data_IF_488231729659
#
_entry.id   IF_488231729659
#
_cell.length_a   1.000
_cell.length_b   1.000
_cell.length_c   1.000
_cell.angle_alpha   90.00
_cell.angle_beta   90.00
_cell.angle_gamma   90.00
#
_symmetry.space_group_name_H-M   'P 1'
#
loop_
_entity.id
_entity.type
_entity.pdbx_description
1 polymer ?
#
# COMPACT_ATOMS: atom_id res chain seq x y z
N UNK A 1 -17.53 -24.49 -11.57
CA UNK A 1 -17.18 -23.41 -9.66
C UNK A 1 -18.93 -23.19 -9.14
N UNK A 2 -18.78 -23.86 -8.30
CA UNK A 2 -19.52 -23.24 -7.28
C UNK A 2 -20.08 -22.29 -7.22
N UNK A 3 -21.15 -21.38 -6.51
CA UNK A 3 -21.62 -20.32 -6.39
C UNK A 3 -20.75 -19.33 -5.30
N UNK A 4 -20.37 -20.36 -4.32
CA UNK A 4 -19.54 -19.53 -3.33
C UNK A 4 -18.32 -19.42 -3.37
N UNK A 5 -17.32 -20.18 -4.44
CA UNK A 5 -16.62 -20.12 -5.31
C UNK A 5 -16.09 -18.77 -5.73
N UNK A 6 -17.48 -18.36 -6.87
CA UNK A 6 -17.37 -17.38 -7.55
C UNK A 6 -17.63 -16.46 -6.76
N UNK A 7 -18.32 -15.98 -5.64
CA UNK A 7 -18.41 -15.06 -4.46
C UNK A 7 -17.31 -14.74 -4.02
N UNK A 8 -16.65 -15.89 -3.64
CA UNK A 8 -14.62 -15.29 -3.09
C UNK A 8 -13.67 -15.25 -4.21
N UNK A 9 -14.38 -15.15 -5.20
CA UNK A 9 -13.23 -14.75 -6.34
C UNK A 9 -13.69 -13.30 -6.37
N UNK A 10 -14.93 -12.77 -6.78
CA UNK A 10 -15.62 -11.35 -6.90
C UNK A 10 -14.87 -10.58 -5.75
N UNK A 11 -15.27 -11.04 -4.27
CA UNK A 11 -14.59 -10.59 -3.31
C UNK A 11 -12.98 -10.24 -3.53
N UNK A 12 -12.19 -10.86 -3.19
CA UNK A 12 -11.16 -10.83 -3.54
C UNK A 12 -10.42 -9.77 -4.85
N UNK A 13 -11.15 -10.40 -5.76
CA UNK A 13 -11.00 -9.26 -6.94
C UNK A 13 -11.45 -7.70 -6.27
N UNK A 14 -12.39 -7.63 -5.78
CA UNK A 14 -12.71 -5.97 -5.30
C UNK A 14 -12.01 -5.48 -4.12
N UNK A 15 -11.75 -6.57 -3.09
CA UNK A 15 -10.72 -5.98 -2.15
C UNK A 15 -9.11 -5.24 -2.57
N UNK A 16 -8.66 -6.17 -3.66
CA UNK A 16 -7.42 -6.33 -4.48
C UNK A 16 -7.61 -4.30 -5.27
N UNK A 17 -8.67 -4.64 -6.07
CA UNK A 17 -9.28 -3.19 -6.61
C UNK A 17 -9.22 -2.40 -5.69
N UNK A 18 -9.84 -2.44 -4.93
CA UNK A 18 -10.09 -1.35 -3.45
C UNK A 18 -8.62 -0.64 -2.98
N UNK A 19 -7.99 -2.09 -2.52
CA UNK A 19 -6.61 -1.23 -2.14
C UNK A 19 -5.40 -0.72 -3.20
N UNK A 20 -5.96 -1.17 -4.24
CA UNK A 20 -5.37 -0.48 -5.60
C UNK A 20 -5.53 1.02 -5.64
N UNK A 21 -6.70 1.28 -6.35
CA UNK A 21 -7.43 2.22 -6.57
C UNK A 21 -8.17 3.20 -5.55
N UNK A 22 -9.23 2.81 -4.44
CA UNK A 22 -9.81 3.19 -3.89
C UNK A 22 -9.14 3.54 -2.39
N UNK A 23 -7.88 3.06 -1.95
CA UNK A 23 -6.83 3.87 -0.72
C UNK A 23 -6.35 4.93 -1.49
N UNK A 24 -6.12 5.14 -2.74
CA UNK A 24 -5.47 6.27 -3.24
C UNK A 24 -6.07 7.61 -2.88
N UNK A 25 -7.17 8.34 -2.68
CA UNK A 25 -7.72 9.17 -2.53
C UNK A 25 -7.43 9.64 -0.81
N UNK A 26 -7.45 8.34 -0.10
CA UNK A 26 -6.97 8.41 1.34
C UNK A 26 -5.76 8.97 1.66
N UNK A 27 -5.06 8.38 0.95
CA UNK A 27 -3.32 8.24 0.52
C UNK A 27 -3.08 10.04 0.65
N UNK A 28 -4.01 10.69 -0.35
CA UNK A 28 -3.72 11.82 -1.17
C UNK A 28 -4.19 12.69 0.09
N UNK A 29 -5.44 12.50 0.78
CA UNK A 29 -5.75 13.33 1.97
C UNK A 29 -4.78 13.55 2.86
N UNK A 30 -4.38 11.98 3.77
CA UNK A 30 -3.40 11.64 4.41
C UNK A 30 -2.51 12.29 4.48
N UNK A 31 -1.81 12.38 3.00
CA UNK A 31 -0.13 12.95 2.67
C UNK A 31 -0.56 14.52 3.15
N UNK A 32 -1.79 15.07 2.63
CA UNK A 32 -1.53 16.94 2.64
C UNK A 32 -2.05 17.38 4.60
N UNK A 33 -2.58 16.18 4.92
CA UNK A 33 -2.93 16.17 6.22
C UNK A 33 -1.29 16.46 7.10
N UNK A 34 -0.85 15.17 7.17
CA UNK A 34 0.73 14.82 7.78
C UNK A 34 1.41 15.86 7.29
N UNK A 35 1.60 16.39 6.27
CA UNK A 35 2.57 17.40 5.73
C UNK A 35 2.10 18.82 6.56
N UNK A 36 0.58 18.76 6.42
CA UNK A 36 0.15 20.57 7.16
C UNK A 36 0.30 20.12 9.08
N UNK A 37 0.32 19.25 9.63
CA UNK A 37 0.98 18.96 10.86
C UNK A 37 2.23 18.98 11.27
N UNK A 38 3.02 18.86 10.41
CA UNK A 38 4.60 18.84 10.49
C UNK A 38 5.15 20.24 10.18
N UNK A 39 4.09 21.00 9.48
CA UNK A 39 4.24 22.07 8.89
C UNK A 39 4.08 23.34 10.19
N UNK A 40 2.93 22.94 11.35
CA UNK A 40 2.29 23.48 11.79
C UNK A 40 0.87 24.23 11.45
N UNK A 41 0.26 23.28 10.39
CA UNK A 41 -0.94 23.84 9.78
C UNK A 41 -1.69 23.09 9.49
N UNK A 42 -3.02 23.37 9.53
CA UNK A 42 -4.27 22.53 9.44
C UNK A 42 -4.65 21.41 8.17
N UNK A 43 -3.67 21.51 6.97
CA UNK A 43 -4.11 20.78 6.01
C UNK A 43 -5.67 21.09 6.07
N UNK A 44 -5.85 20.32 4.29
CA UNK A 44 -7.35 20.41 3.81
C UNK A 44 -8.47 20.50 5.13
N UNK A 45 -9.44 21.73 4.73
CA UNK A 45 -10.54 21.98 6.09
C UNK A 45 -11.34 22.69 5.83
N UNK A 46 -11.80 22.90 4.22
CA UNK A 46 -12.77 23.83 3.76
C UNK A 46 -13.38 23.09 2.60
N UNK A 47 -13.85 22.44 1.66
CA UNK A 47 -13.92 21.98 1.25
C UNK A 47 -14.93 20.85 1.92
N UNK A 48 -16.45 21.11 1.89
CA UNK A 48 -17.80 20.00 2.26
C UNK A 48 -18.35 20.03 0.96
N UNK A 49 -19.21 18.68 1.46
CA UNK A 49 -21.07 18.36 0.39
C UNK A 49 -21.33 18.24 1.44
N UNK A 50 -22.59 19.54 1.18
CA UNK A 50 -23.73 19.63 2.04
C UNK A 50 -23.41 20.12 3.57
N UNK A 51 -22.21 21.01 3.40
CA UNK A 51 -21.89 21.11 4.74
C UNK A 51 -20.83 19.69 5.88
N UNK A 52 -21.03 18.76 5.32
CA UNK A 52 -20.23 17.59 5.92
C UNK A 52 -18.60 17.75 4.83
N UNK A 53 -17.98 17.46 6.32
CA UNK A 53 -16.08 17.62 5.36
C UNK A 53 -15.24 16.75 5.71
N UNK A 54 -15.76 15.74 6.54
CA UNK A 54 -14.84 14.10 7.19
C UNK A 54 -13.56 14.32 6.86
N UNK A 55 -13.33 15.73 7.64
CA UNK A 55 -11.87 16.10 8.43
C UNK A 55 -11.17 16.20 6.92
N UNK A 56 -11.98 16.37 5.76
CA UNK A 56 -10.62 17.29 4.25
C UNK A 56 -10.91 16.21 3.46
N UNK A 57 -11.42 14.75 3.83
CA UNK A 57 -11.17 13.78 2.99
C UNK A 57 -11.93 14.30 1.57
N UNK A 58 -13.23 14.95 1.84
CA UNK A 58 -13.56 15.37 0.56
C UNK A 58 -13.22 16.28 -0.75
N UNK A 59 -12.05 16.74 -0.29
CA UNK A 59 -11.26 17.31 -1.14
C UNK A 59 -10.19 16.62 -2.28
N UNK A 60 -10.15 15.14 -1.53
CA UNK A 60 -9.22 14.33 -2.53
C UNK A 60 -10.31 13.80 -3.43
N UNK A 61 -11.41 13.73 -2.94
CA UNK A 61 -12.36 13.48 -4.22
C UNK A 61 -12.58 14.33 -5.01
N UNK A 62 -13.26 15.60 -4.62
CA UNK A 62 -13.34 16.86 -5.44
C UNK A 62 -12.04 16.69 -6.40
N UNK A 63 -10.92 16.64 -6.19
CA UNK A 63 -9.57 16.78 -7.53
C UNK A 63 -9.77 15.72 -7.69
N UNK A 64 -9.98 14.54 -8.05
CA UNK A 64 -10.41 13.75 -8.65
C UNK A 64 -11.94 13.84 -10.12
N UNK A 65 -12.79 14.01 -9.32
CA UNK A 65 -14.07 14.01 -10.22
C UNK A 65 -13.41 15.62 -10.86
N UNK A 66 -12.72 16.84 -10.90
CA UNK A 66 -12.20 17.40 -11.08
C UNK A 66 -11.55 16.87 -12.40
N UNK A 67 -10.54 16.06 -12.23
CA UNK A 67 -9.69 15.53 -13.23
C UNK A 67 -10.32 15.14 -14.17
N UNK A 68 -11.66 14.47 -14.04
CA UNK A 68 -12.05 13.63 -15.01
C UNK A 68 -13.60 14.87 -15.91
N UNK A 69 -13.94 15.88 -14.96
CA UNK A 69 -14.53 16.97 -15.61
C UNK A 69 -13.66 18.13 -16.83
N UNK A 70 -12.59 17.64 -16.11
CA UNK A 70 -11.61 18.81 -16.70
C UNK A 70 -11.20 18.29 -18.64
N UNK A 71 -11.08 19.76 -19.46
CA UNK A 71 -10.58 19.33 -20.53
C UNK A 71 -9.56 18.75 -20.68
N UNK A 72 -9.52 17.68 -21.78
CA UNK A 72 -8.33 16.72 -21.56
C UNK A 72 -7.47 17.38 -23.04
N UNK A 73 -6.64 18.65 -22.97
CA UNK A 73 -5.99 18.93 -23.89
C UNK A 73 -5.06 18.24 -24.28
N UNK A 74 -4.60 17.89 -25.89
CA UNK A 74 -3.21 17.68 -26.61
C UNK A 74 -2.24 18.56 -26.64
N UNK A 75 -1.43 19.05 -27.08
CA UNK A 75 -0.88 20.21 -27.36
C UNK A 75 -0.66 19.37 -29.28
N UNK A 76 -0.52 20.29 -29.69
CA UNK A 76 -0.50 20.69 -30.93
C UNK A 76 0.67 19.88 -31.56
N UNK A 77 2.07 19.88 -30.81
CA UNK A 77 3.40 19.87 -31.48
C UNK A 77 3.67 18.38 -31.22
N UNK A 78 2.64 17.62 -30.18
CA UNK A 78 2.61 16.11 -30.20
C UNK A 78 2.71 14.99 -31.30
N UNK A 79 3.79 14.48 -31.89
CA UNK A 79 3.68 13.08 -33.33
C UNK A 79 3.05 12.62 -32.53
N UNK A 80 3.27 11.53 -31.79
CA UNK A 80 2.95 10.27 -31.08
C UNK A 80 2.03 9.98 -30.14
N UNK A 81 0.24 10.78 -30.76
CA UNK A 81 -0.70 10.38 -30.31
C UNK A 81 -1.40 8.95 -29.50
N UNK A 82 -0.49 7.98 -30.20
CA UNK A 82 -1.34 6.93 -29.84
C UNK A 82 -0.79 6.46 -28.60
N UNK A 83 1.09 6.61 -28.53
CA UNK A 83 1.66 6.38 -27.42
C UNK A 83 1.73 7.59 -26.18
N UNK A 84 1.03 8.97 -26.24
CA UNK A 84 0.78 9.89 -25.32
C UNK A 84 -0.14 9.35 -24.54
N UNK A 85 -1.02 8.72 -25.40
CA UNK A 85 -2.50 8.21 -24.50
C UNK A 85 -2.32 7.24 -23.61
N UNK A 86 -1.39 5.98 -24.28
CA UNK A 86 -1.17 4.38 -23.37
C UNK A 86 -0.43 4.62 -22.41
N UNK A 87 0.83 5.61 -22.74
CA UNK A 87 1.60 5.96 -21.48
C UNK A 87 1.04 5.92 -20.09
N UNK A 88 0.16 6.72 -19.81
CA UNK A 88 -0.39 6.86 -18.08
C UNK A 88 -1.32 5.51 -17.69
N UNK A 89 -1.65 5.01 -19.45
CA UNK A 89 -2.72 3.91 -18.89
C UNK A 89 -1.95 2.65 -18.18
N UNK A 90 -0.22 2.64 -19.18
CA UNK A 90 0.40 1.68 -18.86
C UNK A 90 0.90 1.42 -17.52
N UNK A 91 1.56 2.87 -16.84
CA UNK A 91 1.68 2.86 -15.47
C UNK A 91 0.21 2.48 -14.55
N UNK A 92 -0.57 3.03 -14.78
CA UNK A 92 -1.44 2.81 -14.21
C UNK A 92 -2.31 1.17 -14.03
N UNK A 93 -2.43 0.68 -15.08
CA UNK A 93 -2.48 -0.88 -14.77
C UNK A 93 -1.26 -1.78 -14.59
N UNK A 94 0.19 -1.61 -14.74
CA UNK A 94 1.08 -2.16 -13.79
C UNK A 94 0.79 -1.74 -12.63
N UNK A 95 0.40 -0.77 -11.83
CA UNK A 95 0.56 -0.62 -10.50
C UNK A 95 -0.73 -1.53 -9.95
N UNK A 96 -2.07 -1.28 -10.58
CA UNK A 96 -2.94 -2.39 -9.95
C UNK A 96 -2.88 -3.62 -10.26
N UNK A 97 -1.79 -4.28 -11.49
CA UNK A 97 -2.03 -5.94 -11.31
C UNK A 97 -1.04 -6.16 -10.77
N UNK A 98 0.13 -5.50 -9.84
CA UNK A 98 0.87 -5.74 -8.84
C UNK A 98 0.42 -5.96 -7.75
N UNK A 99 -1.20 -5.50 -7.11
CA UNK A 99 -2.03 -6.07 -6.24
C UNK A 99 -2.55 -6.94 -6.18
N UNK A 100 -2.89 -7.38 -7.59
CA UNK A 100 -3.23 -8.74 -8.05
C UNK A 100 -3.17 -10.64 -6.89
N UNK A 101 -1.60 -10.48 -6.98
CA UNK A 101 -0.80 -11.45 -6.02
C UNK A 101 -0.62 -11.72 -4.76
N UNK A 102 -1.49 -10.10 -3.78
CA UNK A 102 -1.02 -9.95 -3.15
C UNK A 102 -1.82 -10.93 -2.04
N UNK A 103 -1.28 -11.68 -1.06
CA UNK A 103 -2.36 -12.79 0.06
C UNK A 103 -2.74 -11.88 1.13
N UNK A 104 -4.17 -11.37 0.95
CA UNK A 104 -4.36 -10.36 1.88
C UNK A 104 -5.24 -11.56 3.55
N UNK A 105 -5.30 -12.63 3.21
CA UNK A 105 -5.57 -13.92 3.72
C UNK A 105 -5.02 -15.20 3.96
N UNK A 106 -5.37 -15.93 4.87
CA UNK A 106 -4.47 -17.61 4.97
C UNK A 106 -5.75 -17.70 3.44
N UNK A 107 -5.55 -19.22 2.89
CA UNK A 107 -6.44 -20.37 2.62
C UNK A 107 -7.55 -20.17 3.16
N UNK A 108 -8.35 -19.80 3.08
CA UNK A 108 -10.13 -20.14 3.31
C UNK A 108 -10.44 -21.41 2.99
N UNK A 109 -10.72 -22.52 4.21
CA UNK A 109 -11.31 -23.30 3.72
C UNK A 109 -13.33 -23.66 3.71
N UNK A 110 -13.60 -23.65 2.64
CA UNK A 110 -15.35 -23.72 3.04
C UNK A 110 -15.93 -24.94 2.51
N UNK A 111 -16.24 -26.01 3.04
CA UNK A 111 -17.22 -26.96 2.70
C UNK A 111 -16.30 -27.97 1.92
N UNK A 112 -15.07 -28.23 2.68
CA UNK A 112 -13.48 -28.86 2.28
C UNK A 112 -12.85 -28.07 1.10
N UNK A 113 -13.43 -27.25 0.50
CA UNK A 113 -12.43 -26.73 -0.50
C UNK A 113 -11.23 -25.51 -0.01
N UNK A 114 -10.13 -25.60 -0.60
CA UNK A 114 -9.75 -24.23 -0.43
C UNK A 114 -9.67 -22.97 -1.31
N UNK A 115 -9.77 -21.95 -0.57
CA UNK A 115 -9.49 -21.12 -1.83
C UNK A 115 -8.44 -20.07 -1.04
N UNK A 116 -7.78 -19.63 -2.03
CA UNK A 116 -6.58 -18.47 -1.69
C UNK A 116 -6.87 -17.13 -1.79
N UNK A 117 -7.00 -16.23 -0.29
CA UNK A 117 -7.59 -15.21 -0.68
C UNK A 117 -6.57 -13.85 -1.00
N UNK A 118 -6.43 -14.25 -2.52
CA UNK A 118 -6.04 -13.45 -3.37
C UNK A 118 -6.87 -13.29 -4.69
N UNK A 119 -6.43 -11.93 -5.87
CA UNK A 119 -7.19 -11.81 -6.89
C UNK A 119 -7.08 -12.89 -7.82
N UNK A 120 -5.68 -12.77 -8.10
CA UNK A 120 -5.21 -13.84 -9.06
C UNK A 120 -4.41 -15.11 -8.13
N UNK A 121 -4.65 -16.52 -8.16
CA UNK A 121 -4.42 -17.49 -7.34
C UNK A 121 -3.29 -17.90 -8.22
N UNK A 122 -1.74 -17.46 -8.03
CA UNK A 122 -0.84 -17.04 -9.08
C UNK A 122 0.08 -18.21 -8.26
N UNK A 123 1.01 -19.09 -8.65
CA UNK A 123 2.30 -19.90 -8.00
C UNK A 123 3.30 -18.69 -7.77
N UNK A 124 3.80 -17.82 -8.84
CA UNK A 124 4.36 -17.19 -9.57
C UNK A 124 4.70 -15.16 -8.50
N UNK A 125 4.06 -15.20 -7.56
CA UNK A 125 3.53 -14.11 -7.31
C UNK A 125 4.87 -13.14 -7.29
N UNK A 126 5.90 -13.60 -6.69
CA UNK A 126 7.18 -12.87 -6.32
C UNK A 126 7.43 -12.82 -8.14
N UNK A 127 7.37 -13.19 -9.30
CA UNK A 127 8.00 -13.11 -10.34
C UNK A 127 6.70 -12.08 -11.12
N UNK A 128 5.41 -11.99 -10.79
CA UNK A 128 4.60 -11.00 -11.01
C UNK A 128 4.58 -9.72 -10.64
N UNK A 129 5.42 -9.21 -9.42
CA UNK A 129 5.35 -8.03 -8.95
C UNK A 129 6.80 -7.43 -9.76
N UNK A 130 8.08 -8.42 -9.86
CA UNK A 130 8.85 -7.96 -11.00
C UNK A 130 8.62 -7.85 -11.96
N UNK A 131 7.97 -8.54 -12.73
CA UNK A 131 7.68 -8.18 -14.25
C UNK A 131 6.89 -6.79 -14.16
N UNK A 132 5.61 -6.79 -13.37
CA UNK A 132 5.03 -5.50 -13.31
C UNK A 132 5.80 -4.01 -12.63
N UNK A 133 6.36 -4.64 -12.08
CA UNK A 133 7.66 -3.22 -11.78
C UNK A 133 8.11 -2.84 -12.76
N UNK A 134 9.32 -3.81 -13.77
CA UNK A 134 9.43 -3.54 -14.58
C UNK A 134 8.74 -2.61 -16.13
N UNK A 135 7.76 -3.79 -16.26
CA UNK A 135 6.87 -2.98 -17.02
C UNK A 135 6.48 -1.50 -17.04
N UNK A 136 6.07 -0.64 -15.65
CA UNK A 136 5.82 0.25 -15.82
C UNK A 136 6.81 1.04 -15.69
N UNK A 137 8.42 1.10 -15.94
CA UNK A 137 9.14 1.92 -16.58
C UNK A 137 9.25 2.05 -18.15
N UNK A 138 8.28 1.39 -18.99
CA UNK A 138 7.94 1.99 -20.45
C UNK A 138 7.18 2.86 -20.23
N UNK A 139 6.41 2.81 -19.05
CA UNK A 139 4.69 3.75 -19.59
C UNK A 139 5.46 5.14 -19.08
N UNK A 140 6.83 5.73 -18.34
CA UNK A 140 7.65 6.50 -18.20
C UNK A 140 8.23 7.10 -19.39
N UNK A 141 9.12 6.02 -19.89
CA UNK A 141 10.00 6.46 -21.01
C UNK A 141 8.82 6.52 -22.24
N UNK A 142 7.70 5.92 -22.67
CA UNK A 142 6.99 6.80 -23.74
C UNK A 142 6.05 7.79 -22.99
N UNK A 143 5.72 7.79 -21.67
CA UNK A 143 5.36 9.42 -21.37
C UNK A 143 6.36 10.43 -21.77
N UNK A 144 7.71 10.43 -21.07
CA UNK A 144 8.71 11.57 -21.89
C UNK A 144 8.83 11.80 -23.23
N UNK A 145 9.07 10.55 -23.77
CA UNK A 145 9.51 11.00 -25.75
C UNK A 145 8.09 11.35 -26.22
N UNK A 146 6.94 10.28 -25.80
CA UNK A 146 5.58 11.01 -26.84
C UNK A 146 5.46 12.50 -26.60
N UNK A 147 5.62 12.99 -25.42
CA UNK A 147 5.32 14.44 -25.41
C UNK A 147 5.97 15.51 -26.17
N UNK A 148 6.84 15.04 -26.71
CA UNK A 148 8.14 15.51 -27.49
C UNK A 148 8.64 17.61 -27.77
N UNK A 149 8.68 16.80 -25.35
CA UNK A 149 9.63 18.21 -25.27
C UNK A 149 10.92 17.76 -24.73
N UNK A 150 12.04 18.81 -24.75
CA UNK A 150 13.35 18.71 -24.46
C UNK A 150 13.22 17.76 -22.82
N UNK A 151 12.63 18.67 -22.15
CA UNK A 151 12.47 18.49 -20.73
C UNK A 151 11.93 17.21 -20.65
N UNK A 152 10.71 16.95 -20.90
CA UNK A 152 9.86 15.59 -20.78
C UNK A 152 11.13 14.51 -20.87
N UNK A 153 11.91 14.15 -22.42
CA UNK A 153 12.32 13.26 -22.50
C UNK A 153 13.27 13.14 -21.89
N UNK A 154 14.52 14.58 -20.79
CA UNK A 154 15.77 14.31 -20.54
C UNK A 154 14.97 13.14 -19.04
N UNK A 155 13.80 14.21 -18.57
CA UNK A 155 12.93 13.69 -17.43
C UNK A 155 13.16 12.37 -17.02
N UNK A 156 12.40 11.71 -18.32
CA UNK A 156 12.04 10.36 -18.45
C UNK A 156 13.59 9.34 -18.44
N UNK A 157 14.24 9.62 -19.18
CA UNK A 157 15.80 9.19 -19.04
C UNK A 157 16.34 9.11 -18.16
N UNK A 158 16.53 10.32 -17.33
CA UNK A 158 16.84 10.03 -15.97
C UNK A 158 16.40 9.19 -14.89
N UNK A 159 14.69 9.45 -14.60
CA UNK A 159 13.65 8.43 -14.02
C UNK A 159 14.05 6.95 -14.16
N UNK A 160 14.29 6.63 -15.84
CA UNK A 160 14.14 5.15 -16.22
C UNK A 160 15.23 4.28 -15.40
N UNK A 161 16.45 5.35 -15.50
CA UNK A 161 17.67 5.27 -15.17
C UNK A 161 18.02 4.98 -13.68
N UNK A 162 17.02 5.66 -13.08
CA UNK A 162 17.00 5.43 -11.90
C UNK A 162 16.28 3.97 -11.30
N UNK A 163 14.93 4.28 -11.99
CA UNK A 163 14.05 3.02 -11.41
C UNK A 163 14.75 1.69 -12.01
N UNK A 164 15.49 1.56 -13.04
CA UNK A 164 16.04 0.66 -13.56
C UNK A 164 17.69 -0.02 -12.81
N UNK A 165 18.10 1.00 -11.56
CA UNK A 165 19.03 0.76 -11.14
C UNK A 165 18.54 -0.31 -9.25
N UNK A 166 17.73 1.10 -9.30
CA UNK A 166 17.31 0.26 -8.07
C UNK A 166 15.85 -0.89 -8.02
N UNK A 167 15.40 -1.00 -8.86
CA UNK A 167 14.51 -2.61 -9.34
C UNK A 167 15.76 -3.72 -9.59
N UNK A 168 16.93 -3.78 -10.20
CA UNK A 168 18.20 -4.33 -10.18
C UNK A 168 18.35 -5.29 -8.22
N UNK A 169 18.99 -3.55 -7.64
CA UNK A 169 19.12 -3.81 -6.68
C UNK A 169 17.93 -4.71 -5.09
N UNK A 170 16.54 -4.56 -5.61
CA UNK A 170 15.15 -5.23 -5.31
C UNK A 170 15.18 -6.50 -5.69
N UNK A 171 15.34 -6.84 -6.64
CA UNK A 171 15.68 -8.24 -7.28
C UNK A 171 16.54 -9.16 -6.89
N UNK A 172 17.59 -8.71 -6.40
CA UNK A 172 18.88 -9.16 -5.41
C UNK A 172 18.17 -9.27 -4.24
N UNK A 173 17.69 -8.00 -3.36
CA UNK A 173 17.52 -8.52 -2.11
C UNK A 173 15.94 -9.77 -1.97
N UNK A 174 14.91 -9.61 -2.88
CA UNK A 174 14.20 -10.93 -2.74
C UNK A 174 14.80 -11.84 -3.07
N UNK A 175 15.65 -12.59 -3.79
CA UNK A 175 16.62 -13.39 -3.88
C UNK A 175 17.12 -14.05 -2.59
N UNK A 176 17.62 -13.35 -1.57
CA UNK A 176 17.90 -13.83 -0.07
C UNK A 176 16.62 -13.90 0.58
N UNK A 177 15.81 -13.11 0.12
CA UNK A 177 14.20 -13.81 1.07
C UNK A 177 13.88 -15.24 0.25
N UNK A 178 14.03 -15.15 -0.72
CA UNK A 178 13.45 -16.20 -1.21
C UNK A 178 14.29 -17.91 -0.76
N UNK A 179 15.40 -17.14 -0.40
CA UNK A 179 16.34 -18.73 -0.24
C UNK A 179 16.20 -18.94 1.34
N UNK A 180 15.71 -17.82 2.18
CA UNK A 180 15.93 -17.48 3.45
C UNK A 180 14.28 -18.79 4.02
N UNK A 181 13.39 -18.46 2.71
CA UNK A 181 12.13 -19.17 3.17
C UNK A 181 11.35 -20.75 2.15
N UNK A 182 12.61 -20.55 1.08
CA UNK A 182 12.73 -21.97 0.25
C UNK A 182 11.21 -22.15 -0.62
N UNK A 183 10.25 -21.22 -0.94
CA UNK A 183 9.64 -20.83 -1.47
C UNK A 183 9.33 -19.55 -2.42
N UNK A 184 8.54 -19.52 -3.66
CA UNK A 184 8.28 -18.25 -4.53
C UNK A 184 7.16 -17.95 -4.10
N UNK A 185 5.86 -18.66 -3.57
CA UNK A 185 4.52 -18.36 -3.12
C UNK A 185 4.42 -17.59 -2.01
N UNK A 186 4.00 -16.49 -2.19
CA UNK A 186 3.53 -15.31 -1.42
C UNK A 186 3.08 -15.79 -0.09
N UNK A 187 1.72 -16.53 -0.04
CA UNK A 187 1.26 -16.90 1.08
C UNK A 187 2.08 -18.07 1.92
N UNK A 188 2.88 -19.26 1.18
CA UNK A 188 3.97 -19.90 1.81
C UNK A 188 4.80 -18.91 2.65
N UNK A 189 5.66 -17.94 1.83
CA UNK A 189 6.14 -17.09 2.91
C UNK A 189 5.61 -16.40 4.42
N UNK A 190 4.26 -15.92 3.86
CA UNK A 190 3.73 -15.40 4.78
C UNK A 190 3.17 -16.85 5.95
N UNK A 191 3.08 -17.72 5.79
CA UNK A 191 2.62 -18.51 6.44
C UNK A 191 3.68 -19.23 7.39
N UNK A 192 5.49 -18.97 6.86
CA UNK A 192 6.24 -19.30 7.31
C UNK A 192 7.14 -17.95 8.41
N UNK A 193 6.17 -16.78 8.08
CA UNK A 193 6.83 -16.07 9.15
C UNK A 193 5.87 -16.14 10.47
N UNK A 194 4.51 -16.92 10.17
CA UNK A 194 3.81 -17.27 11.41
C UNK A 194 4.49 -18.07 12.98
N UNK A 195 5.73 -18.43 12.00
CA UNK A 195 6.52 -19.39 13.70
C UNK A 195 7.10 -18.55 14.19
N UNK A 196 7.34 -19.11 15.67
CA UNK A 196 7.90 -17.96 16.87
C UNK A 196 9.55 -18.66 16.68
N UNK A 197 10.09 -18.04 16.38
CA UNK A 197 11.64 -18.10 16.45
C UNK A 197 11.96 -17.74 17.99
N UNK A 198 12.86 -18.72 18.57
CA UNK A 198 13.24 -19.24 19.47
C UNK A 198 12.14 -19.04 21.09
N UNK A 199 10.99 -19.55 20.40
CA UNK A 199 9.78 -19.37 21.22
C UNK A 199 9.36 -18.30 21.51
N UNK A 200 9.79 -16.95 20.89
CA UNK A 200 8.57 -15.26 21.86
C UNK A 200 8.96 -14.60 20.75
N UNK A 201 9.80 -14.06 19.49
CA UNK A 201 10.42 -13.74 18.42
C UNK A 201 9.43 -13.94 17.44
N UNK A 202 8.45 -13.53 17.15
CA UNK A 202 7.87 -13.50 15.25
C UNK A 202 8.70 -14.05 14.53
N UNK A 203 8.53 -14.98 13.64
CA UNK A 203 9.69 -14.99 12.43
C UNK A 203 9.49 -13.98 11.60
N UNK A 204 9.43 -12.76 11.12
CA UNK A 204 9.11 -11.85 10.89
C UNK A 204 10.20 -11.36 9.68
N UNK A 205 10.39 -11.28 8.55
CA UNK A 205 11.41 -11.22 7.31
C UNK A 205 12.11 -10.41 8.26
N UNK A 206 12.28 -9.22 8.40
CA UNK A 206 12.65 -7.87 9.04
C UNK A 206 13.84 -8.59 10.16
N UNK A 207 13.92 -9.36 10.58
CA UNK A 207 14.11 -10.22 12.04
C UNK A 207 15.25 -11.38 10.58
N UNK A 208 14.75 -12.46 10.26
CA UNK A 208 15.32 -12.90 9.52
C UNK A 208 15.92 -12.15 8.48
N UNK A 209 15.96 -11.69 7.70
CA UNK A 209 16.67 -10.72 6.80
C UNK A 209 16.82 -9.28 6.49
N UNK A 210 17.42 -8.74 7.63
CA UNK A 210 16.94 -7.18 8.09
C UNK A 210 17.86 -6.59 6.84
N UNK A 211 19.11 -6.88 6.31
CA UNK A 211 19.44 -6.00 5.28
C UNK A 211 18.98 -6.58 4.21
N UNK A 212 18.36 -7.56 3.91
CA UNK A 212 17.33 -7.48 2.57
C UNK A 212 16.13 -6.66 3.05
N UNK A 213 15.71 -6.43 4.10
CA UNK A 213 14.61 -5.48 4.51
C UNK A 213 14.90 -3.94 4.12
N UNK A 214 15.92 -3.98 4.53
CA UNK A 214 16.43 -2.21 4.24
C UNK A 214 17.08 -2.08 2.74
N UNK A 215 17.33 -2.80 1.94
CA UNK A 215 17.75 -2.69 0.80
C UNK A 215 16.32 -2.84 -0.06
N UNK A 216 15.16 -3.57 0.28
CA UNK A 216 14.02 -3.70 -0.38
C UNK A 216 13.33 -2.26 0.35
N UNK A 217 13.45 -1.69 1.46
CA UNK A 217 12.48 -0.87 1.56
C UNK A 217 12.79 0.74 0.97
N UNK A 218 14.18 0.98 1.16
CA UNK A 218 15.00 1.47 0.13
C UNK A 218 14.80 1.75 -1.31
N UNK A 219 14.85 0.56 -2.36
CA UNK A 219 14.30 0.56 -3.56
C UNK A 219 12.81 1.27 -3.43
N UNK A 220 12.42 0.47 -2.70
CA UNK A 220 10.58 0.69 -2.80
C UNK A 220 9.78 2.01 -2.80
N UNK A 221 11.36 3.00 -1.89
CA UNK A 221 10.97 4.42 -2.14
C UNK A 221 11.64 4.72 -3.43
N UNK A 222 12.56 4.51 -4.25
CA UNK A 222 13.07 4.93 -4.98
C UNK A 222 12.22 4.36 -6.42
N UNK A 223 11.44 3.27 -6.49
CA UNK A 223 10.56 3.20 -7.16
C UNK A 223 9.60 3.89 -7.19
N UNK A 224 8.56 4.04 -5.94
CA UNK A 224 7.70 4.98 -5.86
C UNK A 224 8.02 6.22 -6.36
N UNK A 225 8.97 6.61 -6.88
CA UNK A 225 9.55 8.52 -7.05
C UNK A 225 8.83 9.34 -6.28
N UNK A 226 8.82 8.77 -4.89
CA UNK A 226 8.67 10.28 -3.99
C UNK A 226 9.74 10.69 -3.52
N UNK A 227 9.56 11.78 -2.71
CA UNK A 227 10.74 12.78 -2.01
C UNK A 227 11.11 11.47 -0.87
N UNK A 228 12.42 11.33 -0.70
CA UNK A 228 13.33 12.11 -1.22
C UNK A 228 14.52 11.56 -2.42
N UNK A 229 13.77 10.55 -3.50
CA UNK A 229 13.72 10.28 -4.23
C UNK A 229 12.84 10.55 -5.86
N UNK A 230 12.25 11.92 -5.84
CA UNK A 230 11.68 12.52 -6.44
C UNK A 230 12.35 13.35 -8.01
N UNK A 231 13.02 12.62 -8.35
CA UNK A 231 14.07 13.26 -9.49
C UNK A 231 12.96 13.51 -10.84
N UNK A 232 12.05 12.72 -11.07
CA UNK A 232 10.85 12.95 -11.94
C UNK A 232 10.22 14.19 -11.83
N UNK A 233 9.97 14.96 -10.71
CA UNK A 233 9.37 16.07 -10.19
C UNK A 233 10.20 17.40 -10.13
N UNK A 234 11.13 17.57 -10.07
CA UNK A 234 12.40 18.37 -9.69
C UNK A 234 11.80 19.92 -10.22
N UNK A 235 11.46 20.52 -10.02
CA UNK A 235 10.55 21.68 -10.04
C UNK A 235 12.13 22.94 -10.19
N UNK A 236 13.11 22.45 -9.50
CA UNK A 236 14.03 23.58 -10.08
C UNK A 236 14.76 23.37 -11.41
N UNK A 237 14.71 21.84 -11.63
CA UNK A 237 15.58 21.41 -12.87
C UNK A 237 14.59 20.76 -14.18
N UNK A 238 13.92 20.65 -13.81
CA UNK A 238 12.82 19.98 -15.29
C UNK A 238 11.32 20.30 -15.10
N UNK A 239 11.12 20.93 -13.98
CA UNK A 239 9.74 21.68 -13.92
C UNK A 239 8.53 20.33 -13.42
N UNK A 240 8.28 19.70 -14.23
CA UNK A 240 7.32 18.69 -13.96
C UNK A 240 7.57 17.53 -14.73
N UNK A 241 8.67 17.32 -15.24
CA UNK A 241 9.38 16.40 -15.88
C UNK A 241 8.17 15.49 -17.05
N UNK A 242 8.40 14.47 -17.06
CA UNK A 242 7.22 13.55 -18.14
C UNK A 242 5.74 13.63 -17.86
N UNK A 243 5.63 14.50 -16.80
CA UNK A 243 4.25 14.97 -16.62
C UNK A 243 3.76 16.36 -17.20
N UNK A 244 4.71 17.58 -18.12
CA UNK A 244 4.33 18.48 -18.34
C UNK A 244 3.20 18.61 -19.17
N UNK A 245 3.23 17.74 -20.35
CA UNK A 245 2.50 18.34 -21.36
C UNK A 245 1.21 17.39 -20.72
N UNK A 246 1.26 16.63 -19.88
CA UNK A 246 -0.31 15.79 -19.52
C UNK A 246 -1.50 17.08 -18.81
N UNK A 247 -2.76 16.79 -19.46
CA UNK A 247 -3.96 17.55 -18.80
C UNK A 247 -4.64 16.33 -18.35
N UNK A 248 -5.66 16.94 -17.39
CA UNK A 248 -6.86 15.95 -16.85
C UNK A 248 -6.56 14.58 -16.56
N UNK A 249 -7.59 13.81 -17.37
CA UNK A 249 -7.61 12.12 -16.71
C UNK A 249 -5.98 12.00 -16.97
N UNK A 250 -5.33 12.12 -18.28
CA UNK A 250 -4.56 11.33 -18.28
C UNK A 250 -3.13 12.30 -17.62
N UNK A 251 -3.21 13.05 -16.96
CA UNK A 251 -2.01 13.64 -15.61
C UNK A 251 -2.65 12.27 -14.20
N UNK A 252 -4.36 12.16 -13.92
CA UNK A 252 -4.54 11.71 -13.08
C UNK A 252 -4.22 10.57 -13.06
N UNK A 253 -4.14 9.65 -14.47
CA UNK A 253 -3.64 8.19 -14.46
C UNK A 253 -2.17 8.55 -13.67
N UNK A 254 -1.44 8.80 -14.14
CA UNK A 254 -0.05 9.21 -13.76
C UNK A 254 -0.39 9.05 -12.05
N UNK A 255 -0.73 10.38 -11.61
CA UNK A 255 -0.93 10.45 -10.01
C UNK A 255 -1.10 9.27 -9.24
N UNK A 256 -2.69 8.60 -9.69
CA UNK A 256 -3.27 7.44 -9.55
C UNK A 256 -2.39 6.31 -9.37
N UNK A 257 -1.40 5.88 -10.50
CA UNK A 257 -0.85 5.20 -10.53
C UNK A 257 0.35 4.84 -9.94
N UNK A 258 0.80 6.36 -9.54
CA UNK A 258 2.26 6.78 -8.39
C UNK A 258 1.72 6.15 -7.42
N UNK A 259 0.42 6.43 -6.60
CA UNK A 259 0.11 6.34 -5.64
C UNK A 259 -0.15 4.90 -5.26
N UNK A 260 -0.86 4.10 -6.45
CA UNK A 260 -0.87 2.23 -6.27
C UNK A 260 -0.10 2.27 -6.32
N UNK A 261 1.24 2.55 -7.21
CA UNK A 261 2.46 1.43 -6.98
C UNK A 261 3.35 1.74 -5.56
N UNK A 262 3.05 3.20 -4.72
CA UNK A 262 3.87 3.29 -3.81
C UNK A 262 2.91 2.26 -2.69
N UNK A 263 1.66 1.88 -2.88
CA UNK A 263 0.47 1.11 -1.97
C UNK A 263 0.92 -0.40 -2.28
N UNK A 264 1.36 -0.27 -3.59
CA UNK A 264 2.04 -1.94 -3.65
C UNK A 264 3.32 -2.28 -3.46
N UNK A 265 3.99 -1.18 -3.33
CA UNK A 265 5.62 -1.64 -2.67
C UNK A 265 5.29 -1.87 -0.72
N UNK A 266 4.36 -1.09 -0.24
CA UNK A 266 3.71 -1.05 0.56
C UNK A 266 3.13 -2.08 1.31
N UNK A 267 2.28 -2.62 0.74
CA UNK A 267 1.85 -4.04 0.55
C UNK A 267 2.68 -5.36 0.44
N UNK A 268 3.57 -5.16 -0.92
CA UNK A 268 5.18 -6.14 -0.93
C UNK A 268 5.92 -5.89 0.55
N UNK A 269 6.09 -4.94 1.11
CA UNK A 269 7.06 -4.93 2.56
C UNK A 269 5.71 -5.73 3.49
N UNK A 270 4.97 -5.27 3.75
CA UNK A 270 3.90 -5.81 4.82
C UNK A 270 3.41 -7.33 4.42
N UNK A 271 3.34 -7.98 3.40
CA UNK A 271 3.79 -9.43 3.04
C UNK A 271 5.03 -9.71 3.30
N UNK A 272 6.40 -9.28 2.55
CA UNK A 272 7.36 -9.88 2.89
C UNK A 272 8.32 -10.18 3.95
N UNK A 273 8.28 -8.88 4.71
CA UNK A 273 8.65 -8.96 5.94
C UNK A 273 8.21 -8.34 7.36
N UNK A 274 6.70 -8.13 7.24
CA UNK A 274 6.38 -7.61 8.72
C UNK A 274 4.88 -9.16 8.75
N UNK A 275 5.04 -10.34 8.21
CA UNK A 275 4.33 -11.07 8.68
C UNK A 275 2.91 -11.26 8.06
N UNK A 276 2.72 -10.62 6.96
CA UNK A 276 1.51 -10.58 6.57
C UNK A 276 0.38 -9.60 7.11
N UNK A 277 -0.69 -11.11 6.96
CA UNK A 277 -1.78 -11.08 7.60
C UNK A 277 -1.95 -11.75 9.36
N UNK A 278 -0.26 -11.89 9.56
CA UNK A 278 -0.25 -12.79 10.58
C UNK A 278 -0.32 -11.83 11.81
N UNK A 279 -1.08 -11.85 13.03
CA UNK A 279 -1.20 -10.97 14.39
C UNK A 279 0.35 -11.57 15.15
N UNK A 280 1.09 -10.58 15.84
CA UNK A 280 2.37 -10.87 16.52
C UNK A 280 1.84 -12.02 17.62
N UNK A 281 3.04 -13.16 17.48
CA UNK A 281 2.61 -14.33 18.54
C UNK A 281 1.07 -15.23 18.22
N UNK A 282 0.78 -15.04 17.18
CA UNK A 282 -0.67 -15.63 16.65
C UNK A 282 -0.55 -16.20 15.47
N UNK A 283 -0.28 -17.78 15.18
CA UNK A 283 -0.08 -18.12 13.73
C UNK A 283 -1.76 -18.52 12.99
N UNK A 284 -2.51 -18.60 12.17
CA UNK A 284 -3.80 -19.21 11.79
C UNK A 284 -4.10 -20.08 12.84
N UNK A 285 -3.60 -21.37 12.99
CA UNK A 285 -4.21 -22.39 13.87
C UNK A 285 -4.09 -21.94 15.03
N UNK A 286 -3.68 -21.09 15.77
CA UNK A 286 -3.58 -20.56 17.27
C UNK A 286 -4.81 -19.79 17.40
N UNK A 287 -4.80 -18.64 16.33
CA UNK A 287 -6.19 -17.98 15.80
C UNK A 287 -7.38 -18.53 15.63
N UNK A 288 -7.83 -19.89 14.95
CA UNK A 288 -8.54 -20.43 15.01
C UNK A 288 -9.12 -21.19 16.22
N UNK A 289 -7.87 -21.89 17.12
CA UNK A 289 -8.07 -22.49 18.35
C UNK A 289 -8.81 -21.59 19.23
N UNK A 290 -8.61 -20.50 19.55
CA UNK A 290 -8.69 -19.12 20.29
C UNK A 290 -9.58 -18.09 19.84
N UNK A 291 -10.60 -18.23 19.01
CA UNK A 291 -11.32 -17.26 17.93
C UNK A 291 -12.27 -16.30 19.13
N UNK A 292 -12.59 -17.72 20.07
CA UNK A 292 -13.49 -17.11 20.92
C UNK A 292 -13.20 -15.78 22.12
N UNK A 293 -11.76 -16.10 22.47
CA UNK A 293 -10.87 -15.05 23.19
C UNK A 293 -10.69 -14.12 22.38
N UNK A 294 -10.09 -14.15 21.04
CA UNK A 294 -10.06 -12.79 20.32
C UNK A 294 -11.18 -11.95 19.93
N UNK A 295 -12.33 -12.71 20.25
CA UNK A 295 -14.01 -11.96 19.87
C UNK A 295 -14.15 -10.90 21.09
N UNK A 296 -13.91 -12.02 22.23
CA UNK A 296 -14.01 -11.08 24.22
C UNK A 296 -13.36 -10.02 23.52
N UNK A 297 -11.96 -10.59 23.38
CA UNK A 297 -11.14 -8.59 23.42
C UNK A 297 -11.55 -7.80 22.44
N UNK A 298 -11.59 -8.30 21.23
CA UNK A 298 -12.76 -7.13 20.13
C UNK A 298 -13.43 -7.04 20.53
N UNK A 299 -14.58 -7.68 21.27
CA UNK A 299 -15.95 -7.06 21.94
C UNK A 299 -15.60 -5.92 22.86
N UNK A 300 -14.50 -5.97 23.88
CA UNK A 300 -14.04 -5.43 25.22
C UNK A 300 -13.35 -3.62 23.99
N UNK A 301 -12.30 -4.07 23.00
CA UNK A 301 -11.42 -3.42 22.58
C UNK A 301 -11.95 -2.20 21.28
N UNK A 302 -13.13 -2.59 20.80
CA UNK A 302 -14.04 -1.64 19.70
C UNK A 302 -14.34 -0.56 20.37
N UNK A 303 -15.40 -0.83 21.79
CA UNK A 303 -15.88 0.48 22.12
C UNK A 303 -14.65 1.19 22.81
N UNK A 304 -13.70 1.01 23.42
CA UNK A 304 -12.65 1.77 23.88
C UNK A 304 -12.04 2.75 23.03
N UNK A 305 -11.52 2.21 21.62
CA UNK A 305 -11.29 2.51 20.73
C UNK A 305 -11.60 3.51 19.98
N UNK A 306 -13.35 3.31 19.92
CA UNK A 306 -14.15 4.01 19.42
C UNK A 306 -14.01 5.50 20.17
N UNK A 307 -14.55 5.15 21.67
CA UNK A 307 -14.76 6.04 22.61
C UNK A 307 -13.64 7.39 22.81
N UNK A 308 -11.73 6.93 22.76
CA UNK A 308 -11.00 7.20 22.47
C UNK A 308 -10.82 8.08 20.94
N UNK A 309 -10.87 7.68 20.20
CA UNK A 309 -11.27 8.31 18.89
C UNK A 309 -12.76 9.39 18.84
N UNK A 310 -13.35 9.33 19.30
CA UNK A 310 -14.19 10.63 19.72
C UNK A 310 -13.74 11.55 20.36
N UNK A 311 -13.33 10.97 21.90
CA UNK A 311 -12.58 11.79 22.67
C UNK A 311 -11.61 12.95 22.18
N UNK A 312 -10.35 12.12 21.25
CA UNK A 312 -9.75 12.89 20.37
C UNK A 312 -10.18 13.64 19.48
N UNK A 313 -11.03 13.80 18.90
CA UNK A 313 -11.96 14.40 17.81
C UNK A 313 -12.42 15.43 18.51
N UNK A 314 -13.55 15.34 19.17
CA UNK A 314 -13.68 16.49 20.14
C UNK A 314 -12.69 17.00 20.86
N UNK A 315 -11.73 16.73 21.46
CA UNK A 315 -10.82 17.35 21.96
C UNK A 315 -10.12 18.47 20.65
N UNK A 316 -10.00 18.05 19.38
CA UNK A 316 -9.15 18.82 18.46
C UNK A 316 -9.85 19.22 17.76
N UNK A 317 -11.31 19.36 17.84
CA UNK A 317 -12.32 19.92 16.49
C UNK A 317 -12.88 21.06 17.63
N UNK A 318 -12.32 21.67 18.19
CA UNK A 318 -13.15 22.76 19.00
C UNK A 318 -13.45 24.22 18.38
N UNK A 319 -14.48 24.70 18.52
CA UNK A 319 -14.52 25.70 17.86
C UNK A 319 -15.26 26.64 18.68
N UNK A 320 -15.12 28.12 18.49
CA UNK A 320 -16.00 28.72 19.79
C UNK A 320 -17.24 29.19 19.22
N UNK A 321 -17.91 29.02 18.44
CA UNK A 321 -19.13 29.17 18.04
C UNK A 321 -20.17 27.63 18.04
N UNK A 322 -20.99 28.00 18.54
CA UNK A 322 -21.82 26.46 18.32
C UNK A 322 -22.69 26.18 17.10
N UNK A 323 -23.01 27.45 16.62
CA UNK A 323 -23.86 27.08 15.27
C UNK A 323 -22.88 26.95 14.54
N UNK A 324 -21.63 27.33 14.09
CA UNK A 324 -20.69 26.93 12.86
C UNK A 324 -20.96 25.60 12.04
N UNK A 325 -21.34 25.19 11.13
CA UNK A 325 -21.40 23.99 10.50
C UNK A 325 -20.55 22.79 10.83
N UNK A 326 -18.92 23.22 11.84
CA UNK A 326 -18.13 22.73 11.72
C UNK A 326 -18.28 21.89 12.71
N UNK A 327 -18.68 22.43 14.06
CA UNK A 327 -19.14 22.23 15.61
C UNK A 327 -20.76 21.45 15.38
N UNK A 328 -21.40 21.27 14.17
CA UNK A 328 -22.40 20.11 13.96
C UNK A 328 -22.04 19.51 12.99
N UNK A 329 -20.62 19.47 12.16
CA UNK A 329 -20.63 17.75 11.79
C UNK A 329 -19.15 17.02 13.09
N UNK A 330 -18.70 17.52 13.72
CA UNK A 330 -18.19 16.91 14.86
C UNK A 330 -19.60 15.92 15.80
N UNK A 331 -20.21 16.73 15.76
CA UNK A 331 -21.71 16.17 17.37
C UNK A 331 -22.20 14.91 15.98
N UNK A 332 -22.32 15.04 14.69
CA UNK A 332 -22.85 14.32 13.81
C UNK A 332 -21.70 12.85 13.34
N UNK A 333 -20.88 13.09 13.33
CA UNK A 333 -19.65 12.15 13.20
C UNK A 333 -19.60 11.43 14.57
N UNK A 334 -19.40 12.27 15.88
CA UNK A 334 -19.27 11.16 16.90
C UNK A 334 -20.80 10.70 17.04
N UNK A 335 -21.75 10.96 16.59
CA UNK A 335 -23.33 10.07 16.66
C UNK A 335 -22.68 8.54 15.97
N UNK A 336 -22.08 9.26 14.24
CA UNK A 336 -22.13 8.10 13.56
C UNK A 336 -21.36 7.21 14.15
N UNK A 337 -20.02 7.34 14.51
CA UNK A 337 -19.18 6.47 15.21
C UNK A 337 -19.53 5.66 15.89
N UNK A 338 -19.98 6.28 17.21
CA UNK A 338 -20.87 6.30 18.39
C UNK A 338 -21.56 4.60 17.50
N UNK A 339 -22.89 4.90 16.97
CA UNK A 339 -23.97 4.39 16.70
C UNK A 339 -22.78 2.99 15.22
N UNK A 340 -21.96 3.38 14.98
CA UNK A 340 -21.04 2.48 13.80
C UNK A 340 -20.29 1.34 15.17
N UNK A 341 -19.65 2.10 15.84
CA UNK A 341 -18.85 1.45 16.98
C UNK A 341 -19.76 -0.02 17.48
N UNK A 342 -21.27 0.46 18.02
CA UNK A 342 -22.27 -0.16 18.52
C UNK A 342 -22.45 -1.34 17.84
N UNK A 343 -23.20 -0.87 17.14
CA UNK A 343 -23.32 -1.98 15.55
C UNK A 343 -22.08 -2.73 15.49
N UNK A 344 -21.14 -2.55 15.37
CA UNK A 344 -20.02 -3.57 15.16
C UNK A 344 -19.87 -4.44 16.51
N UNK A 345 -20.01 -3.96 17.33
CA UNK A 345 -19.53 -4.65 18.98
C UNK A 345 -21.06 -5.32 19.28
N UNK A 346 -22.34 -5.01 18.60
CA UNK A 346 -23.41 -5.84 18.96
C UNK A 346 -23.42 -7.31 17.87
N UNK A 347 -22.89 -6.99 17.09
CA UNK A 347 -22.60 -7.44 15.75
C UNK A 347 -21.88 -8.59 16.06
N UNK A 348 -20.40 -8.31 16.64
CA UNK A 348 -19.88 -9.60 17.30
C UNK A 348 -20.43 -9.75 18.72
N UNK A 349 -21.09 -9.68 19.40
CA UNK A 349 -21.96 -9.97 20.64
C UNK A 349 -22.52 -10.89 20.25
N UNK A 350 -23.72 -11.00 18.95
CA UNK A 350 -24.11 -11.88 18.87
C UNK A 350 -23.72 -13.12 18.16
N UNK A 351 -22.57 -12.72 17.17
CA UNK A 351 -21.72 -13.64 16.22
C UNK A 351 -21.44 -14.43 17.70
N UNK A 352 -20.15 -13.83 19.25
CA UNK A 352 -20.28 -14.68 19.75
C UNK A 352 -21.24 -15.81 20.96
N UNK A 353 -21.98 -14.94 21.31
CA UNK A 353 -23.47 -15.56 22.05
C UNK A 353 -24.18 -16.75 20.74
N UNK A 354 -24.11 -16.63 19.56
CA UNK A 354 -24.84 -17.54 18.61
C UNK A 354 -23.73 -19.03 18.66
N UNK A 355 -22.43 -18.97 18.61
CA UNK A 355 -21.37 -19.36 18.40
C UNK A 355 -21.36 -19.93 16.78
N UNK A 356 -20.04 -20.10 16.50
CA UNK A 356 -19.66 -20.12 15.34
C UNK A 356 -19.26 -21.62 14.83
N UNK A 357 -19.70 -22.05 13.51
CA UNK A 357 -20.17 -22.93 12.87
C UNK A 357 -18.44 -22.83 12.08
N UNK A 358 -17.73 -24.25 11.38
CA UNK A 358 -16.30 -24.28 11.15
C UNK A 358 -16.40 -23.41 10.08
N UNK A 359 -17.11 -23.29 9.31
CA UNK A 359 -17.00 -21.88 8.37
C UNK A 359 -17.02 -20.87 8.85
N UNK A 360 -17.95 -20.34 9.85
CA UNK A 360 -18.09 -19.16 10.49
C UNK A 360 -16.67 -18.84 11.40
N UNK A 361 -15.62 -20.01 11.90
CA UNK A 361 -14.17 -19.89 12.07
C UNK A 361 -13.72 -19.22 11.26
N UNK A 362 -13.84 -20.05 9.78
CA UNK A 362 -12.67 -19.83 9.00
C UNK A 362 -13.04 -18.15 8.82
N UNK A 363 -14.24 -17.97 8.21
CA UNK A 363 -14.28 -16.23 7.92
C UNK A 363 -14.09 -15.53 8.85
N UNK A 364 -14.39 -15.83 10.23
CA UNK A 364 -14.07 -14.71 11.39
C UNK A 364 -12.77 -14.49 11.06
N UNK A 365 -11.81 -15.47 11.24
CA UNK A 365 -10.50 -15.62 11.18
C UNK A 365 -9.95 -15.04 10.10
N UNK A 366 -10.25 -14.68 9.01
CA UNK A 366 -9.73 -14.31 7.93
C UNK A 366 -10.12 -12.87 7.53
N UNK A 367 -11.39 -12.51 8.11
CA UNK A 367 -11.62 -10.96 8.32
C UNK A 367 -10.68 -10.41 9.39
N UNK A 368 -10.22 -11.17 10.25
CA UNK A 368 -9.51 -10.26 11.47
C UNK A 368 -7.61 -10.14 10.37
N UNK A 369 -7.65 -10.97 9.67
CA UNK A 369 -6.61 -11.33 8.99
C UNK A 369 -5.87 -10.15 7.57
N UNK A 370 -7.58 -10.17 7.26
CA UNK A 370 -7.63 -8.81 6.66
C UNK A 370 -7.44 -7.65 7.31
N UNK A 371 -7.83 -7.65 7.90
CA UNK A 371 -8.21 -6.18 9.40
C UNK A 371 -6.58 -6.02 9.75
N UNK A 372 -6.12 -7.18 9.95
CA UNK A 372 -4.65 -6.82 10.17
C UNK A 372 -3.77 -6.63 9.30
N UNK A 373 -3.83 -6.84 8.25
CA UNK A 373 -2.89 -6.70 6.81
C UNK A 373 -3.22 -4.75 6.58
N UNK A 374 -4.20 -4.93 6.60
CA UNK A 374 -4.93 -3.33 6.42
C UNK A 374 -4.26 -2.28 7.47
N UNK A 375 -4.21 -3.01 8.70
CA UNK A 375 -3.66 -2.03 9.64
C UNK A 375 -1.94 -2.04 9.31
N UNK A 376 -1.26 -2.92 9.08
CA UNK A 376 0.33 -2.76 8.72
C UNK A 376 0.79 -2.49 7.31
N UNK A 377 -0.16 -2.33 6.32
CA UNK A 377 -0.36 -1.87 5.10
C UNK A 377 -0.56 -0.16 4.95
N UNK A 378 -1.44 0.46 6.04
CA UNK A 378 -1.30 1.73 6.17
C UNK A 378 -0.27 2.20 7.13
N UNK A 379 -0.25 1.78 8.21
CA UNK A 379 1.43 1.77 8.72
C UNK A 379 2.92 2.08 7.72
N UNK A 380 2.67 1.01 7.10
CA UNK A 380 3.64 1.15 5.84
C UNK A 380 3.19 1.96 5.15
N UNK A 381 2.30 2.33 4.71
CA UNK A 381 2.33 4.22 3.74
C UNK A 381 2.53 5.05 4.88
N UNK A 382 2.27 5.23 5.97
CA UNK A 382 2.05 6.32 6.76
C UNK A 382 4.16 6.60 7.18
N UNK A 383 4.74 5.43 6.72
CA UNK A 383 5.93 5.73 7.03
C UNK A 383 6.14 6.12 5.51
N UNK A 384 5.87 5.63 5.10
CA UNK A 384 6.49 6.71 3.16
C UNK A 384 6.01 8.20 3.33
N UNK A 385 4.67 8.59 3.83
CA UNK A 385 4.38 9.62 3.71
C UNK A 385 5.41 10.83 5.17
N UNK A 386 5.39 9.87 6.44
CA UNK A 386 6.55 10.51 6.68
C UNK A 386 8.17 10.59 6.43
N UNK A 387 8.73 9.74 5.99
CA UNK A 387 10.04 10.21 5.30
C UNK A 387 10.50 11.20 4.32
N UNK A 388 9.24 11.17 3.55
CA UNK A 388 9.25 12.53 2.58
C UNK A 388 9.25 13.82 3.22
N UNK A 389 8.82 14.19 4.53
CA UNK A 389 8.90 15.22 5.03
C UNK A 389 9.95 15.43 5.93
N UNK A 390 10.93 14.39 6.21
CA UNK A 390 11.95 14.25 7.27
C UNK A 390 13.13 14.31 6.50
N UNK A 391 13.31 13.29 5.37
CA UNK A 391 14.29 13.33 4.97
C UNK A 391 14.52 14.67 3.34
N UNK A 392 16.10 15.21 3.49
CA UNK A 392 16.37 15.57 2.74
C UNK A 392 16.05 14.90 1.11
N UNK A 393 16.25 15.95 0.35
CA UNK A 393 15.80 15.77 -1.45
C UNK A 393 17.33 15.32 -1.90
N UNK A 394 17.67 13.91 -2.22
CA UNK A 394 19.20 13.83 -3.09
C UNK A 394 19.07 14.37 -4.51
N UNK A 395 20.20 14.22 -4.86
CA UNK A 395 20.97 14.82 -5.86
C UNK A 395 20.72 13.35 -7.16
N UNK A 396 21.13 13.28 -8.47
CA UNK A 396 20.83 12.43 -8.97
C UNK A 396 22.27 11.70 -8.90
N UNK A 397 23.11 12.27 -8.99
CA UNK A 397 24.33 11.34 -8.86
C UNK A 397 24.87 10.62 -7.44
N UNK A 398 23.99 11.27 -7.11
CA UNK A 398 24.59 10.43 -5.44
C UNK A 398 23.49 9.59 -5.05
N UNK A 399 21.82 9.62 -5.93
CA UNK A 399 21.18 8.35 -6.08
C UNK A 399 21.45 7.18 -6.81
N UNK A 400 22.48 7.80 -8.10
CA UNK A 400 22.84 6.89 -8.76
C UNK A 400 24.09 6.07 -8.08
N UNK A 401 24.87 6.83 -7.62
CA UNK A 401 25.82 6.40 -6.61
C UNK A 401 25.30 5.36 -5.52
N UNK A 402 23.92 5.88 -4.87
CA UNK A 402 23.74 4.31 -3.55
C UNK A 402 23.29 3.30 -4.26
N UNK A 403 22.05 3.30 -5.33
CA UNK A 403 21.82 1.75 -5.86
C UNK A 403 23.34 1.70 -6.51
N UNK A 404 23.90 1.75 -7.64
CA UNK A 404 25.31 1.20 -7.87
C UNK A 404 26.37 0.81 -7.52
N UNK A 405 26.83 1.60 -6.64
CA UNK A 405 28.15 1.48 -5.69
C UNK A 405 27.81 1.03 -4.13
N UNK A 406 26.29 1.13 -3.55
CA UNK A 406 26.20 0.69 -2.43
C UNK A 406 25.04 -0.47 -2.38
N UNK A 407 24.08 -0.24 -2.92
CA UNK A 407 23.05 -1.38 -2.36
C UNK A 407 23.04 -2.26 -3.23
N UNK A 408 23.39 -2.32 -4.77
CA UNK A 408 23.70 -3.61 -5.04
C UNK A 408 25.05 -4.35 -4.56
N UNK A 409 26.20 -4.18 -4.39
CA UNK A 409 27.09 -4.49 -3.88
C UNK A 409 26.49 -5.40 -2.56
N UNK A 410 25.87 -4.64 -1.97
CA UNK A 410 25.40 -5.28 -0.29
C UNK A 410 24.37 -6.28 -0.43
N UNK A 411 23.33 -6.28 -1.55
CA UNK A 411 22.30 -7.13 -1.95
C UNK A 411 23.11 -8.32 -2.46
N UNK A 412 24.24 -8.31 -2.90
CA UNK A 412 25.09 -9.33 -3.39
C UNK A 412 25.55 -10.12 -2.15
N UNK A 413 26.45 -9.11 -1.10
CA UNK A 413 26.92 -9.72 0.17
C UNK A 413 25.71 -10.53 0.48
N UNK A 414 24.69 -10.11 1.27
CA UNK A 414 23.78 -10.44 1.84
C UNK A 414 22.91 -11.61 1.10
N UNK A 415 23.09 -12.13 -0.32
CA UNK A 415 22.85 -13.07 -0.65
C UNK A 415 23.63 -14.44 -0.23
N UNK A 416 25.19 -14.43 -0.41
CA UNK A 416 26.14 -14.93 -0.07
C UNK A 416 25.90 -15.13 1.44
N UNK A 417 25.86 -14.21 2.71
CA UNK A 417 25.92 -14.47 3.62
C UNK A 417 24.47 -15.53 4.13
N UNK A 418 23.48 -14.99 3.57
CA UNK A 418 21.66 -16.28 3.50
C UNK A 418 22.14 -17.48 2.89
N UNK A 419 22.88 -17.75 1.67
CA UNK A 419 23.62 -18.64 1.25
C UNK A 419 24.19 -19.76 2.17
N UNK A 420 25.19 -18.97 2.82
CA UNK A 420 26.33 -19.91 3.54
C UNK A 420 25.13 -20.55 5.23
N UNK A 421 24.51 -19.11 5.87
CA UNK A 421 23.52 -19.42 6.88
C UNK A 421 22.50 -20.97 6.77
N UNK A 422 21.25 -20.73 4.91
CA UNK A 422 20.82 -21.50 5.02
C UNK A 422 21.57 -23.29 5.13
N UNK A 423 23.07 -23.43 3.90
CA UNK A 423 23.51 -24.46 4.68
C UNK A 423 24.30 -25.38 5.54
N UNK A 424 24.64 -24.00 6.65
CA UNK A 424 25.32 -24.58 7.57
C UNK A 424 23.93 -25.27 8.52
N UNK A 425 22.51 -24.66 8.53
CA UNK A 425 21.30 -24.80 9.53
C UNK A 425 21.14 -25.96 8.43
N UNK A 426 21.72 -26.51 7.63
CA UNK A 426 21.05 -27.75 7.31
C UNK A 426 19.43 -27.81 6.54
N UNK A 427 19.08 -26.68 6.28
CA UNK A 427 17.65 -26.43 5.80
C UNK A 427 17.64 -26.11 4.34
#
# INVERSE_FOLDING_TARGET
MDFVSVIIIIVNILLAVKLAVGTTPILVWWERRVAGFIQGRTGPNRCNIAGIRLGGLIQSIADMLKLVFKEDFTPGHIKYKFFFTIAPAIVFFCSLLTFAVIPFADTLFIDGQAHMMQAIPMHLGIMWFLAYAGLATYGIILGGYSSNSKYGLLSSIRTTAQVISYEASMALAIISVILSYGSIHLNDMVTAQGELLFGFLPSWGIIIQPLAALIFIVCAFAEANRTPFDIAEGESEIVAGYHTEYSAMRFGLFQVGEFAAMGASAAFITTLFLGGYHIPWMDTATLKANIDNVLMVLILLIPVLTLLFIGWMQKNNTWDNPNDPRAKETAILTKVFLGLGGVVTVSLAYVFLSGLSENGVNIATAVIQISTFMLKFFFVCFVFIWVRWTLLRFRYDQLQMLGWKVLLPLALLNIFITALVVVFAGS
#
